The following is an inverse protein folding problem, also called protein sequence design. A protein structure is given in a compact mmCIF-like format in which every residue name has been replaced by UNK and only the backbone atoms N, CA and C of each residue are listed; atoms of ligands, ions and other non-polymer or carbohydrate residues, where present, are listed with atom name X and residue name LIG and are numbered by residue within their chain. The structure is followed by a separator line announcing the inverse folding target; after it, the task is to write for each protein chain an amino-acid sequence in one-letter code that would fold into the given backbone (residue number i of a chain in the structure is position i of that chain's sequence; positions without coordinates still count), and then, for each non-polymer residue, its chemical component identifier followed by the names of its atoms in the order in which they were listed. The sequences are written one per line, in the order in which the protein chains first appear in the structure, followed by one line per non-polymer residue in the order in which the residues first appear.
data_IF_830038749845
#
_entry.id   IF_830038749845
#
_cell.length_a   1.000
_cell.length_b   1.000
_cell.length_c   1.000
_cell.angle_alpha   90.00
_cell.angle_beta   90.00
_cell.angle_gamma   90.00
#
_symmetry.space_group_name_H-M   'P 1'
#
loop_
_entity.id
_entity.type
_entity.pdbx_description
1 polymer ?
#
# COMPACT_ATOMS: atom_id res chain seq x y z
N UNK A 1 35.76 -57.11 9.24
CA UNK A 1 35.27 -56.36 10.30
C UNK A 1 34.01 -55.00 9.25
N UNK A 2 32.66 -54.66 9.40
CA UNK A 2 31.92 -54.15 8.80
C UNK A 2 32.23 -52.42 8.80
N UNK A 3 32.24 -51.69 7.71
CA UNK A 3 32.17 -50.33 8.34
C UNK A 3 30.70 -49.42 7.92
N UNK A 4 30.03 -49.97 9.08
CA UNK A 4 28.56 -49.10 9.04
C UNK A 4 28.46 -47.84 8.29
N UNK A 5 28.56 -47.55 7.15
CA UNK A 5 27.93 -46.40 6.72
C UNK A 5 26.89 -45.31 6.91
N UNK A 6 26.24 -44.79 7.98
CA UNK A 6 24.85 -44.70 7.89
C UNK A 6 24.51 -43.59 6.96
N UNK A 7 23.54 -43.65 5.81
CA UNK A 7 23.18 -42.84 4.93
C UNK A 7 22.00 -42.14 5.97
N UNK A 8 22.55 -41.00 6.42
CA UNK A 8 21.07 -40.33 6.27
C UNK A 8 20.50 -39.48 5.56
N UNK A 9 19.37 -40.22 5.33
CA UNK A 9 18.11 -39.83 4.04
C UNK A 9 17.74 -38.52 4.58
N UNK A 10 18.54 -37.59 3.57
CA UNK A 10 18.27 -36.08 3.81
C UNK A 10 16.70 -35.56 3.03
N UNK A 11 16.07 -36.66 3.16
CA UNK A 11 14.51 -36.42 2.11
C UNK A 11 13.43 -35.93 3.24
N UNK A 12 13.55 -35.96 5.00
CA UNK A 12 12.43 -35.54 5.58
C UNK A 12 12.32 -34.09 5.50
N UNK A 13 13.68 -33.62 5.55
CA UNK A 13 13.78 -31.92 6.47
C UNK A 13 13.39 -31.13 4.67
N UNK A 14 13.58 -31.44 3.21
CA UNK A 14 13.38 -30.52 2.56
C UNK A 14 11.88 -30.37 2.01
N UNK A 15 11.10 -31.45 2.52
CA UNK A 15 9.73 -30.96 2.39
C UNK A 15 9.03 -29.74 3.96
N UNK A 16 9.61 -29.80 4.77
CA UNK A 16 9.60 -29.39 5.71
C UNK A 16 9.98 -27.94 5.85
N UNK A 17 11.17 -27.65 5.21
CA UNK A 17 11.65 -26.02 4.69
C UNK A 17 10.90 -25.73 3.53
N UNK A 18 10.20 -26.48 2.40
CA UNK A 18 9.37 -26.27 1.30
C UNK A 18 8.31 -25.38 1.55
N UNK A 19 7.50 -26.24 2.95
CA UNK A 19 5.89 -26.23 3.84
C UNK A 19 6.48 -24.75 4.83
N UNK A 20 7.71 -24.77 5.22
CA UNK A 20 8.22 -22.99 6.03
C UNK A 20 7.92 -22.10 4.97
N UNK A 21 8.61 -22.32 3.83
CA UNK A 21 9.29 -20.57 2.91
C UNK A 21 7.77 -20.87 2.49
N UNK A 22 6.65 -21.34 1.65
CA UNK A 22 5.26 -21.52 1.27
C UNK A 22 4.71 -21.13 2.57
N UNK A 23 4.65 -21.47 4.15
CA UNK A 23 4.05 -20.33 4.74
C UNK A 23 4.40 -18.91 4.91
N UNK A 24 5.97 -18.46 5.04
CA UNK A 24 6.44 -17.55 5.00
C UNK A 24 6.37 -16.57 3.83
N UNK A 25 6.41 -17.02 2.70
CA UNK A 25 5.45 -16.73 1.68
C UNK A 25 4.27 -15.91 1.35
N UNK A 26 2.97 -16.61 1.95
CA UNK A 26 1.76 -16.46 2.28
C UNK A 26 1.38 -15.35 3.34
N UNK A 27 2.40 -15.34 4.13
CA UNK A 27 2.57 -14.73 5.34
C UNK A 27 2.83 -13.62 5.06
N UNK A 28 4.19 -12.93 3.99
CA UNK A 28 4.74 -11.80 3.40
C UNK A 28 3.64 -11.22 2.82
N UNK A 29 2.87 -12.16 2.41
CA UNK A 29 1.36 -11.20 1.49
C UNK A 29 0.69 -10.70 1.82
N UNK A 30 0.75 -10.60 3.57
CA UNK A 30 0.00 -10.37 4.25
C UNK A 30 0.69 -9.36 5.32
N UNK A 31 1.64 -8.53 4.85
CA UNK A 31 1.71 -7.10 4.92
C UNK A 31 0.26 -6.52 5.32
N UNK A 32 -0.56 -7.04 5.97
CA UNK A 32 -1.67 -6.03 6.46
C UNK A 32 -1.22 -4.72 7.89
N UNK A 33 -0.09 -4.25 7.17
CA UNK A 33 0.32 -2.76 7.57
C UNK A 33 -0.98 -1.99 7.79
N UNK A 34 -1.59 -1.70 8.70
CA UNK A 34 -3.12 -1.05 8.61
C UNK A 34 -2.74 0.35 7.13
N UNK A 35 -3.72 0.32 6.70
CA UNK A 35 -4.45 1.43 5.24
C UNK A 35 -3.40 2.61 5.59
N UNK A 36 -2.24 2.40 4.60
CA UNK A 36 -1.00 3.33 5.01
C UNK A 36 -2.42 5.07 5.40
N UNK A 37 -1.77 6.13 6.22
CA UNK A 37 -2.73 6.59 6.80
C UNK A 37 -2.59 8.14 5.72
N UNK A 38 -4.05 8.29 5.47
CA UNK A 38 -4.55 8.90 4.38
C UNK A 38 -5.40 10.14 5.12
N UNK A 39 -4.40 11.65 5.07
CA UNK A 39 -4.79 12.68 5.67
C UNK A 39 -5.50 13.78 5.20
N UNK A 40 -6.44 14.56 5.41
CA UNK A 40 -6.92 15.39 4.36
C UNK A 40 -8.00 16.25 5.04
N UNK A 41 -8.39 17.58 4.86
CA UNK A 41 -9.86 18.29 5.82
C UNK A 41 -11.07 17.58 4.80
N UNK A 42 -11.87 17.01 4.71
CA UNK A 42 -12.77 15.76 4.22
C UNK A 42 -14.11 16.30 5.20
N UNK A 43 -14.02 17.38 5.98
CA UNK A 43 -15.54 17.83 6.45
C UNK A 43 -16.46 18.55 5.69
N UNK A 44 -16.60 18.87 4.58
CA UNK A 44 -17.29 19.40 4.02
C UNK A 44 -17.21 18.41 2.65
N UNK A 45 -16.91 17.15 2.82
CA UNK A 45 -17.52 16.39 1.40
C UNK A 45 -18.36 15.27 2.04
N UNK A 46 -19.50 14.65 1.39
CA UNK A 46 -19.92 13.72 1.73
C UNK A 46 -18.85 12.33 1.87
N UNK A 47 -19.11 11.36 2.98
CA UNK A 47 -18.54 10.59 3.32
C UNK A 47 -17.63 9.25 2.09
N UNK A 48 -18.78 9.09 0.86
CA UNK A 48 -18.30 8.04 -0.28
C UNK A 48 -17.59 9.15 -1.16
N UNK A 49 -17.43 10.23 -1.19
CA UNK A 49 -16.19 11.07 -1.92
C UNK A 49 -15.34 11.19 -1.02
N UNK A 50 -14.98 11.47 0.35
CA UNK A 50 -13.98 10.38 1.39
C UNK A 50 -13.33 9.11 0.27
N UNK A 51 -14.03 8.07 0.89
CA UNK A 51 -13.70 6.85 0.63
C UNK A 51 -13.77 6.88 -1.02
N UNK A 52 -13.73 7.57 -1.46
CA UNK A 52 -13.37 7.47 -3.43
C UNK A 52 -12.18 8.38 -3.32
N UNK A 53 -11.71 8.79 -2.89
CA UNK A 53 -10.20 9.50 -2.51
C UNK A 53 -9.16 9.14 -1.88
N UNK A 54 -9.36 8.39 -0.94
CA UNK A 54 -9.08 6.94 -0.53
C UNK A 54 -8.57 5.99 -1.25
N UNK A 55 -9.67 5.45 -1.74
CA UNK A 55 -9.61 5.04 -3.19
C UNK A 55 -8.20 5.00 -3.98
N UNK A 56 -8.86 6.09 -4.56
CA UNK A 56 -7.94 6.81 -5.91
C UNK A 56 -6.42 6.50 -5.55
N UNK A 57 -6.06 6.77 -4.47
CA UNK A 57 -4.51 7.71 -3.66
C UNK A 57 -4.34 6.48 -3.83
N UNK A 58 -4.61 4.94 -3.32
CA UNK A 58 -4.03 3.56 -3.35
C UNK A 58 -3.61 3.00 -4.07
N UNK A 59 -4.69 3.78 -5.41
CA UNK A 59 -4.84 2.66 -6.11
C UNK A 59 -3.79 3.52 -7.18
N UNK A 60 -3.18 4.77 -7.11
CA UNK A 60 -2.33 5.38 -7.86
C UNK A 60 -1.08 5.59 -7.73
N UNK A 61 -0.80 5.46 -6.26
CA UNK A 61 0.87 5.31 -5.50
C UNK A 61 0.87 4.14 -4.76
N UNK A 62 1.48 3.22 -5.43
CA UNK A 62 1.79 2.09 -5.22
C UNK A 62 3.08 2.13 -4.09
N UNK A 63 2.92 1.18 -3.16
CA UNK A 63 3.90 1.57 -2.15
C UNK A 63 3.33 2.69 -1.43
N UNK A 64 2.67 3.00 -1.27
CA UNK A 64 2.07 4.58 -0.13
C UNK A 64 2.31 4.40 1.34
N UNK A 65 3.47 4.77 1.50
CA UNK A 65 3.47 5.01 2.57
C UNK A 65 2.24 6.08 4.05
N UNK A 66 2.31 7.50 3.27
CA UNK A 66 1.24 8.66 3.94
C UNK A 66 0.70 9.41 2.34
N UNK A 67 -0.45 10.20 2.59
CA UNK A 67 -0.82 10.93 1.88
C UNK A 67 -1.64 11.82 2.43
N UNK A 68 -1.57 13.24 2.22
CA UNK A 68 -2.28 14.57 2.58
C UNK A 68 -2.20 15.26 1.59
N UNK A 69 -4.62 14.90 1.54
CA UNK A 69 -4.97 15.45 0.80
C UNK A 69 -5.43 16.96 0.87
N UNK A 70 -4.88 17.91 -0.03
CA UNK A 70 -5.62 19.38 -0.67
C UNK A 70 -6.85 19.36 -1.35
N UNK A 71 -7.92 19.54 -0.86
CA UNK A 71 -8.69 19.67 -1.62
C UNK A 71 -8.78 21.22 -2.49
N UNK A 72 -8.13 22.15 -1.63
CA UNK A 72 -8.27 23.62 -1.67
C UNK A 72 -7.67 23.67 -3.75
N UNK A 73 -6.51 22.95 -3.39
CA UNK A 73 -5.77 22.98 -4.99
C UNK A 73 -5.69 21.78 -5.71
N UNK A 74 -7.23 20.88 -5.57
CA UNK A 74 -7.19 19.81 -6.06
C UNK A 74 -6.00 18.82 -6.21
N UNK A 75 -5.01 18.39 -5.36
CA UNK A 75 -4.06 17.99 -5.10
C UNK A 75 -3.97 16.97 -4.08
N UNK A 76 -3.10 15.98 -3.77
CA UNK A 76 -2.43 15.41 -2.68
C UNK A 76 -0.71 14.92 -2.98
N UNK A 77 -0.40 15.83 -1.81
CA UNK A 77 0.88 15.03 -1.37
C UNK A 77 1.08 13.47 -1.25
N UNK A 78 1.76 12.92 -1.56
CA UNK A 78 2.54 11.25 -0.98
C UNK A 78 3.92 11.44 -0.48
N UNK A 79 4.03 10.55 0.17
CA UNK A 79 5.34 9.50 0.51
C UNK A 79 4.96 8.17 0.49
N UNK A 80 6.14 7.28 -0.38
CA UNK A 80 6.21 5.95 -0.84
C UNK A 80 7.48 5.35 -0.86
N UNK A 81 7.52 4.35 -0.51
CA UNK A 81 8.04 3.64 -0.31
C UNK A 81 8.50 2.38 -1.46
N UNK A 82 9.43 2.53 -3.22
CA UNK A 82 9.67 1.56 -3.99
C UNK A 82 9.97 -0.11 -3.44
N UNK A 83 9.74 -0.89 -4.37
CA UNK A 83 10.26 -2.02 -4.12
C UNK A 83 11.65 -2.19 -3.46
N UNK A 84 12.54 -1.51 -4.30
CA UNK A 84 14.50 -1.52 -4.01
C UNK A 84 14.04 -0.51 -2.82
N UNK A 85 12.87 -0.85 -1.70
CA UNK A 85 13.02 0.30 -0.83
C UNK A 85 13.48 1.75 -0.35
N UNK A 86 13.91 1.72 -1.98
CA UNK A 86 14.17 3.69 -1.76
C UNK A 86 12.66 4.71 -1.85
N UNK A 87 12.85 6.00 -0.88
CA UNK A 87 11.78 6.32 -0.34
C UNK A 87 11.41 7.55 -1.10
N UNK A 88 10.47 8.14 -1.20
CA UNK A 88 9.94 9.48 -2.31
C UNK A 88 8.71 9.99 -2.01
N UNK A 89 9.10 11.52 -2.28
CA UNK A 89 7.78 11.72 -2.09
C UNK A 89 7.28 12.43 -3.52
N UNK A 90 6.56 13.38 -3.64
CA UNK A 90 5.38 13.68 -4.65
C UNK A 90 4.51 14.47 -4.95
N UNK A 91 3.89 15.21 -5.51
CA UNK A 91 2.67 15.88 -5.12
C UNK A 91 1.48 15.14 -7.08
N UNK A 92 0.39 14.99 -6.98
CA UNK A 92 -0.44 14.19 -7.72
C UNK A 92 -1.76 15.35 -7.71
N UNK A 93 -2.07 15.27 -8.91
CA UNK A 93 -3.49 15.77 -8.74
C UNK A 93 -4.42 14.72 -8.62
N UNK A 94 -5.52 15.24 -8.29
CA UNK A 94 -7.11 14.09 -7.78
C UNK A 94 -7.93 14.78 -9.15
N UNK A 95 -8.72 13.34 -9.24
CA UNK A 95 -9.23 13.19 -10.61
C UNK A 95 -10.12 14.38 -10.73
N UNK A 96 -10.46 14.96 -12.21
CA UNK A 96 -11.26 16.26 -12.53
C UNK A 96 -12.61 16.47 -12.19
N UNK A 97 -13.10 14.73 -11.79
CA UNK A 97 -14.42 14.83 -11.10
C UNK A 97 -14.58 14.22 -9.71
N UNK A 98 -13.57 14.69 -9.24
CA UNK A 98 -13.58 14.91 -7.50
C UNK A 98 -13.99 16.41 -7.19
N UNK A 99 -14.73 16.81 -6.20
CA UNK A 99 -15.32 17.98 -5.96
C UNK A 99 -14.31 18.58 -4.98
N UNK A 100 -13.63 19.31 -5.41
CA UNK A 100 -12.03 19.83 -5.18
C UNK A 100 -12.30 21.19 -5.85
N UNK A 101 -10.97 22.01 -5.49
CA UNK A 101 -11.06 23.59 -6.04
C UNK A 101 -12.55 24.28 -5.25
N UNK A 102 -12.14 24.90 -3.85
CA UNK A 102 -13.45 25.98 -3.75
C UNK A 102 -13.14 27.13 -4.71
N UNK A 103 -12.66 27.50 -5.95
CA UNK A 103 -13.51 28.40 -7.17
C UNK A 103 -15.08 28.43 -7.13
N UNK A 104 -15.70 28.91 -5.90
CA UNK A 104 -16.90 29.42 -6.14
C UNK A 104 -17.95 29.35 -7.66
N UNK A 105 -18.17 28.45 -6.73
CA UNK A 105 -19.74 28.09 -7.61
C UNK A 105 -21.07 29.05 -7.03
N UNK A 106 -20.67 30.17 -6.93
CA UNK A 106 -21.34 31.31 -6.86
C UNK A 106 -21.33 32.07 -8.41
N UNK A 107 -22.73 31.89 -9.06
CA UNK A 107 -23.37 31.88 -10.60
C UNK A 107 -22.63 30.45 -11.03
N UNK A 108 -24.54 29.71 -11.69
CA UNK A 108 -24.99 30.27 -13.00
C UNK A 108 -26.49 29.44 -12.28
#
# INVERSE_FOLDING_TARGET
MPKTGCSFSMTKNRRMIAVLLVLFLHSLQITSAGDPPIEGDFSNLPPKCEEKAKKYIKEKIPGLLKANVNLRNCEFSYERRTESGQKYTGTYALPNEFPCGFSSAQNR
#
